data_IF_962264981420
#
_entry.id   IF_962264981420
#
_cell.length_a   1.000
_cell.length_b   1.000
_cell.length_c   1.000
_cell.angle_alpha   90.00
_cell.angle_beta   90.00
_cell.angle_gamma   90.00
#
_symmetry.space_group_name_H-M   'P 1'
#
loop_
_entity.id
_entity.type
_entity.pdbx_description
1 polymer ?
#
# COMPACT_ATOMS: atom_id res chain seq x y z
N UNK A 1 -17.93 8.67 26.70
CA UNK A 1 -17.22 8.74 25.08
C UNK A 1 -16.14 8.59 25.86
N UNK A 2 -15.27 7.88 25.45
CA UNK A 2 -13.56 7.61 25.37
C UNK A 2 -13.09 7.09 24.39
N UNK A 3 -12.10 7.91 23.36
CA UNK A 3 -11.59 8.04 22.02
C UNK A 3 -10.76 6.46 22.35
N UNK A 4 -10.92 5.85 21.34
CA UNK A 4 -10.31 4.51 20.74
C UNK A 4 -9.47 4.63 19.80
N UNK A 5 -8.62 6.14 20.08
CA UNK A 5 -7.27 6.27 19.02
C UNK A 5 -5.98 5.56 19.63
N UNK A 6 -6.12 4.09 18.61
CA UNK A 6 -4.08 3.97 18.67
C UNK A 6 -4.01 2.46 19.41
N UNK A 7 -3.96 1.39 18.53
CA UNK A 7 -2.92 1.16 18.21
C UNK A 7 -3.13 -0.67 17.84
N UNK A 8 -3.36 -0.08 16.10
CA UNK A 8 -3.62 -1.39 15.47
C UNK A 8 -2.43 -2.03 15.29
N UNK A 9 -1.32 -1.68 15.28
CA UNK A 9 0.10 -1.81 14.99
C UNK A 9 0.52 -1.79 16.48
N UNK A 10 1.75 -2.84 16.69
CA UNK A 10 2.47 -2.48 18.70
C UNK A 10 3.59 -1.49 18.14
N UNK A 11 3.97 -1.04 19.09
CA UNK A 11 4.91 0.13 19.10
C UNK A 11 6.35 -0.70 18.48
N UNK A 12 6.73 -1.53 18.67
CA UNK A 12 8.06 -2.77 17.96
C UNK A 12 7.18 -2.93 16.09
N UNK A 13 6.11 -3.05 16.09
CA UNK A 13 5.79 -3.08 14.37
C UNK A 13 6.49 -1.34 13.81
N UNK A 14 5.52 -1.00 14.15
CA UNK A 14 5.86 0.38 13.54
C UNK A 14 7.34 0.73 14.02
N UNK A 15 8.04 0.95 14.85
CA UNK A 15 9.58 1.11 15.04
C UNK A 15 10.28 0.28 13.51
N UNK A 16 10.13 -1.25 13.46
CA UNK A 16 10.57 -1.93 12.51
C UNK A 16 10.32 -1.47 11.38
N UNK A 17 8.65 -1.10 10.68
CA UNK A 17 8.36 -1.08 9.63
C UNK A 17 8.71 0.71 8.91
N UNK A 18 8.75 1.38 9.89
CA UNK A 18 9.43 3.19 9.95
C UNK A 18 11.18 3.20 9.54
N UNK A 19 11.96 2.15 10.46
CA UNK A 19 12.92 1.86 9.95
C UNK A 19 13.91 1.51 8.71
N UNK A 20 12.86 0.77 7.91
CA UNK A 20 12.82 0.33 6.69
C UNK A 20 12.80 1.34 5.41
N UNK A 21 12.19 2.87 5.78
CA UNK A 21 12.03 3.51 5.02
C UNK A 21 13.72 4.33 4.46
N UNK A 22 13.98 3.98 3.65
CA UNK A 22 15.23 4.82 2.61
C UNK A 22 15.03 6.18 2.90
N UNK A 23 15.78 7.13 2.89
CA UNK A 23 15.99 8.23 2.58
C UNK A 23 16.31 9.07 1.22
N UNK A 24 16.36 7.75 0.15
CA UNK A 24 16.06 8.11 -1.34
C UNK A 24 15.80 9.50 -1.40
N UNK A 25 15.91 10.56 -1.59
CA UNK A 25 15.78 12.14 -1.60
C UNK A 25 14.77 12.03 -3.30
N UNK A 26 13.64 10.70 -3.27
CA UNK A 26 13.01 10.94 -4.38
C UNK A 26 11.82 9.49 -3.96
N UNK A 27 11.51 9.87 -2.91
CA UNK A 27 10.14 8.81 -2.16
C UNK A 27 10.80 7.35 -1.53
N UNK A 28 9.72 6.54 -1.65
CA UNK A 28 9.89 5.72 -1.36
C UNK A 28 9.93 4.45 -2.37
N UNK A 29 9.76 4.72 -4.14
CA UNK A 29 9.02 4.53 -4.76
C UNK A 29 9.84 4.72 -6.20
N UNK A 30 11.06 3.98 -6.27
CA UNK A 30 12.02 4.41 -7.31
C UNK A 30 11.58 4.84 -8.66
N UNK A 31 12.22 5.58 -9.75
CA UNK A 31 12.02 5.72 -10.84
C UNK A 31 11.77 3.99 -11.78
N UNK A 32 12.20 2.80 -11.26
CA UNK A 32 11.62 1.48 -11.50
C UNK A 32 11.12 0.99 -11.28
N UNK A 33 10.14 1.29 -10.26
CA UNK A 33 9.10 0.90 -10.09
C UNK A 33 7.83 0.40 -10.59
N UNK A 34 7.77 -0.84 -10.45
CA UNK A 34 7.15 -1.57 -11.23
C UNK A 34 5.27 -1.24 -11.47
N UNK A 35 5.10 -0.88 -9.94
CA UNK A 35 3.52 -0.48 -9.16
C UNK A 35 3.42 0.25 -9.95
N UNK A 36 3.84 1.93 -9.97
CA UNK A 36 3.35 2.63 -11.19
C UNK A 36 2.56 2.52 -12.34
N UNK A 37 3.77 2.03 -13.03
CA UNK A 37 2.93 1.62 -14.43
C UNK A 37 1.70 0.88 -14.49
N UNK A 38 1.85 -0.43 -13.97
CA UNK A 38 0.15 -0.74 -13.71
C UNK A 38 -1.12 -0.10 -13.05
N UNK A 39 -0.63 0.86 -12.31
CA UNK A 39 -1.59 2.28 -11.66
C UNK A 39 -2.07 3.02 -12.70
N UNK A 40 -1.20 3.16 -13.38
CA UNK A 40 -1.48 4.53 -14.43
C UNK A 40 -2.34 3.44 -15.13
N UNK A 41 -2.11 2.53 -16.24
CA UNK A 41 -2.76 1.38 -16.79
C UNK A 41 -4.29 1.49 -16.68
N UNK A 42 -4.42 1.00 -15.04
CA UNK A 42 -5.65 0.99 -14.56
C UNK A 42 -6.59 2.10 -14.18
N UNK A 43 -5.80 3.11 -13.86
CA UNK A 43 -6.05 4.68 -13.57
C UNK A 43 -6.96 5.35 -15.12
N UNK A 44 -5.80 5.02 -16.23
CA UNK A 44 -6.51 5.56 -17.61
C UNK A 44 -7.30 4.66 -18.03
N UNK A 45 -8.20 3.40 -17.56
CA UNK A 45 -9.06 2.57 -18.52
C UNK A 45 -10.48 2.54 -17.85
N UNK A 46 -10.13 3.20 -16.43
CA UNK A 46 -11.67 3.17 -15.18
C UNK A 46 -11.81 3.95 -14.70
N UNK A 47 -11.04 5.32 -14.21
CA UNK A 47 -11.17 6.47 -13.90
C UNK A 47 -11.15 7.89 -14.01
N UNK A 48 -11.94 8.98 -14.39
CA UNK A 48 -12.12 10.06 -14.55
C UNK A 48 -10.30 10.86 -13.89
N UNK A 49 -10.00 11.98 -14.81
CA UNK A 49 -9.16 12.66 -13.96
C UNK A 49 -9.86 13.55 -12.65
N UNK A 50 -9.59 13.77 -11.90
CA UNK A 50 -9.76 14.42 -10.21
C UNK A 50 -10.27 13.00 -9.63
N UNK A 51 -10.41 11.74 -10.18
CA UNK A 51 -11.18 11.04 -8.72
C UNK A 51 -10.09 10.58 -8.22
N UNK A 52 -10.26 10.42 -7.01
CA UNK A 52 -9.42 10.48 -5.55
C UNK A 52 -8.79 8.72 -5.59
N UNK A 53 -7.64 9.09 -5.53
CA UNK A 53 -6.53 7.59 -5.28
C UNK A 53 -5.97 7.94 -4.61
N UNK A 54 -5.19 7.13 -2.90
CA UNK A 54 -4.59 7.06 -2.60
C UNK A 54 -3.16 5.93 -2.81
N UNK A 55 -2.14 7.15 -2.27
CA UNK A 55 -1.02 6.38 -2.43
C UNK A 55 -0.37 6.01 -0.81
N UNK A 56 -0.96 4.79 -0.59
CA UNK A 56 -0.74 4.06 0.65
C UNK A 56 0.65 3.21 1.13
N UNK A 57 1.32 3.98 1.89
CA UNK A 57 2.83 3.86 2.43
C UNK A 57 3.32 4.91 1.46
N UNK A 58 3.34 5.85 1.35
CA UNK A 58 4.22 6.34 0.21
C UNK A 58 5.39 7.07 1.07
N UNK A 59 5.77 6.69 2.25
CA UNK A 59 7.30 7.38 2.93
C UNK A 59 7.39 8.96 3.80
N UNK A 60 7.84 9.00 3.76
CA UNK A 60 8.00 10.59 4.09
C UNK A 60 8.26 11.79 3.21
N UNK A 61 7.22 12.38 3.17
CA UNK A 61 7.11 13.72 1.73
C UNK A 61 7.24 14.95 2.26
N UNK A 62 7.96 15.60 2.41
CA UNK A 62 7.92 16.93 2.89
C UNK A 62 6.86 17.95 1.42
N UNK A 63 7.18 17.37 0.15
CA UNK A 63 6.44 18.87 -0.52
C UNK A 63 6.27 17.50 -1.89
N UNK A 64 4.76 17.24 -2.25
CA UNK A 64 4.13 16.68 -3.30
C UNK A 64 4.49 16.67 -4.09
N UNK A 65 5.70 17.99 -5.00
CA UNK A 65 6.60 17.53 -5.79
C UNK A 65 7.59 17.31 -6.32
N UNK A 66 7.82 16.19 -4.81
CA UNK A 66 8.88 15.31 -4.52
C UNK A 66 8.38 14.00 -4.58
N UNK A 67 7.03 13.99 -4.76
CA UNK A 67 6.34 12.53 -5.21
C UNK A 67 7.01 12.06 -6.18
N UNK A 68 8.33 11.05 -6.48
CA UNK A 68 8.36 10.58 -7.66
C UNK A 68 7.61 9.36 -7.98
N UNK A 69 6.25 8.86 -7.44
CA UNK A 69 5.04 8.46 -8.04
C UNK A 69 4.32 9.35 -8.88
N UNK A 70 5.15 10.23 -9.46
CA UNK A 70 5.26 11.41 -10.81
C UNK A 70 4.77 10.84 -12.07
N UNK A 71 4.48 9.87 -12.30
CA UNK A 71 3.80 9.03 -13.34
C UNK A 71 2.19 8.33 -13.35
N UNK A 72 2.56 8.60 -12.38
CA UNK A 72 0.40 7.90 -11.69
C UNK A 72 -0.57 8.86 -11.90
N UNK A 73 -0.31 9.86 -11.29
CA UNK A 73 -1.44 10.87 -10.98
C UNK A 73 -1.12 12.28 -10.69
N UNK A 74 -0.46 12.99 -12.21
CA UNK A 74 -0.68 14.58 -12.22
C UNK A 74 -2.07 14.91 -12.65
N UNK A 75 -3.26 13.61 -13.14
CA UNK A 75 -3.86 13.75 -13.17
C UNK A 75 -5.39 13.82 -12.50
N UNK A 76 -4.95 12.93 -11.27
CA UNK A 76 -5.81 12.51 -10.47
C UNK A 76 -5.65 12.81 -8.50
N UNK A 77 -6.35 12.89 -8.00
CA UNK A 77 -6.56 13.88 -6.88
C UNK A 77 -5.88 12.79 -5.93
N UNK A 78 -4.29 12.74 -5.66
CA UNK A 78 -4.09 11.90 -5.00
C UNK A 78 -4.18 12.68 -3.23
N UNK A 79 -4.14 11.22 -2.73
CA UNK A 79 -4.01 11.54 -1.40
C UNK A 79 -2.31 11.07 -0.86
N UNK A 80 -1.87 11.24 0.04
CA UNK A 80 -0.38 10.19 0.36
C UNK A 80 -0.92 10.06 1.56
N UNK A 81 -0.49 8.88 2.21
CA UNK A 81 -0.64 8.29 3.69
C UNK A 81 0.85 7.27 4.07
N UNK A 82 1.17 7.40 5.45
CA UNK A 82 2.00 6.40 5.95
C UNK A 82 1.58 6.19 7.36
N UNK A 83 2.24 5.51 8.11
CA UNK A 83 2.19 5.65 9.72
C UNK A 83 3.29 5.48 10.42
N UNK A 84 2.84 5.63 11.93
CA UNK A 84 4.34 6.01 12.90
C UNK A 84 4.77 7.00 12.31
N UNK A 85 6.09 7.09 12.39
CA UNK A 85 7.33 8.44 12.11
C UNK A 85 6.95 9.20 10.71
N UNK A 86 6.75 8.05 9.82
CA UNK A 86 6.70 8.58 8.99
C UNK A 86 5.29 9.52 8.30
N UNK A 87 4.30 9.82 9.54
CA UNK A 87 3.42 10.17 9.19
C UNK A 87 3.90 12.11 9.37
N UNK A 88 4.68 12.01 9.61
CA UNK A 88 5.29 13.49 9.96
C UNK A 88 5.71 14.51 8.65
N UNK A 89 5.56 14.17 7.74
CA UNK A 89 5.83 14.72 5.90
C UNK A 89 4.55 15.60 6.21
N UNK A 90 5.14 16.86 5.56
CA UNK A 90 3.75 17.63 5.32
C UNK A 90 3.03 17.51 3.79
N UNK A 91 3.74 16.71 3.10
CA UNK A 91 2.23 16.32 2.06
C UNK A 91 1.82 14.92 2.27
N UNK A 92 2.46 14.24 3.62
CA UNK A 92 1.15 13.36 3.94
C UNK A 92 0.06 13.61 4.96
N UNK A 93 -0.95 12.76 4.34
CA UNK A 93 -2.53 13.07 5.44
C UNK A 93 -2.67 11.88 6.29
N UNK A 94 -2.35 12.20 7.42
CA UNK A 94 -2.84 11.63 8.44
C UNK A 94 -3.53 10.64 8.82
N UNK A 95 -4.66 11.45 8.17
CA UNK A 95 -6.50 10.73 8.51
C UNK A 95 -6.69 10.35 7.27
N UNK A 96 -5.99 10.26 5.97
CA UNK A 96 -6.68 9.10 4.70
C UNK A 96 -7.24 8.55 4.91
N UNK A 97 -6.99 7.85 6.04
CA UNK A 97 -8.06 6.37 6.10
C UNK A 97 -9.53 6.28 6.63
N UNK A 98 -10.07 7.61 6.73
CA UNK A 98 -11.22 8.26 7.12
C UNK A 98 -12.01 8.44 6.06
N UNK A 99 -11.67 8.17 4.67
CA UNK A 99 -12.39 8.29 3.94
C UNK A 99 -12.19 7.00 2.51
N UNK A 100 -13.03 6.24 1.38
CA UNK A 100 -12.41 5.90 0.36
C UNK A 100 -12.10 5.98 -0.49
N UNK A 101 -11.36 5.52 -1.49
CA UNK A 101 -10.53 6.24 -2.90
C UNK A 101 -11.07 5.34 -3.94
N UNK A 102 -11.04 5.83 -5.23
CA UNK A 102 -12.03 4.78 -6.17
C UNK A 102 -10.17 3.72 -6.37
N UNK A 103 -9.00 4.11 -6.01
CA UNK A 103 -7.54 3.61 -6.29
C UNK A 103 -7.04 3.23 -5.23
N UNK A 104 -6.37 2.46 -4.33
CA UNK A 104 -5.18 2.44 -3.49
C UNK A 104 -4.33 1.68 -3.96
N UNK A 105 -3.09 2.40 -3.68
CA UNK A 105 -1.96 2.12 -4.43
C UNK A 105 -1.27 1.58 -2.85
N UNK A 106 -0.58 0.42 -3.16
CA UNK A 106 0.09 0.13 -1.60
C UNK A 106 1.80 -0.59 -2.21
N UNK A 107 2.63 -0.15 -2.76
CA UNK A 107 3.45 0.07 -3.40
C UNK A 107 4.91 -0.46 -2.65
N UNK A 108 5.55 -1.70 -2.45
CA UNK A 108 6.73 -1.95 -1.40
C UNK A 108 5.93 -1.08 -0.02
N UNK A 109 4.71 -1.86 0.73
CA UNK A 109 4.20 -1.31 1.73
C UNK A 109 3.79 -2.82 2.38
N UNK A 110 3.54 -3.77 1.57
CA UNK A 110 3.46 -4.92 2.13
C UNK A 110 4.58 -5.79 2.34
N UNK A 111 5.92 -5.65 2.11
CA UNK A 111 7.11 -6.19 2.30
C UNK A 111 7.46 -5.26 3.66
N UNK A 112 6.95 -4.78 4.36
CA UNK A 112 7.80 -4.13 5.69
C UNK A 112 7.25 -4.56 6.81
N UNK A 113 6.48 -5.94 6.66
CA UNK A 113 5.23 -6.37 7.58
C UNK A 113 6.27 -7.20 8.40
N UNK A 114 6.51 -7.07 9.96
CA UNK A 114 6.98 -7.47 10.53
C UNK A 114 6.47 -9.04 11.51
N UNK A 115 4.92 -8.90 11.22
CA UNK A 115 4.29 -10.18 11.48
C UNK A 115 3.23 -10.61 10.62
N UNK A 116 2.64 -11.54 10.55
CA UNK A 116 1.42 -12.16 9.77
C UNK A 116 0.13 -11.10 10.25
N UNK A 117 0.32 -10.72 11.66
CA UNK A 117 -1.18 -9.98 12.12
C UNK A 117 -1.25 -8.73 11.88
N UNK A 118 0.42 -8.13 11.50
CA UNK A 118 0.97 -6.75 10.47
C UNK A 118 0.28 -6.69 9.21
N UNK A 119 0.72 -7.79 8.49
CA UNK A 119 0.64 -8.21 7.08
C UNK A 119 -1.62 -8.05 7.24
N UNK A 120 -1.69 -8.63 7.73
CA UNK A 120 -3.57 -9.25 7.70
C UNK A 120 -3.70 -7.74 7.90
N UNK A 121 -3.60 -6.55 8.98
CA UNK A 121 -4.45 -5.27 9.44
C UNK A 121 -3.51 -4.23 8.17
N UNK A 122 -2.57 -4.46 7.39
CA UNK A 122 -2.49 -3.24 6.61
C UNK A 122 -3.04 -4.16 5.60
N UNK A 123 -3.45 -5.26 5.03
CA UNK A 123 -4.34 -5.37 3.74
C UNK A 123 -5.79 -5.21 4.24
N UNK A 124 -6.41 -5.07 5.76
CA UNK A 124 -7.35 -4.56 6.03
C UNK A 124 -7.90 -3.19 5.85
N UNK A 125 -6.49 -2.87 6.49
CA UNK A 125 -6.68 -0.83 6.27
C UNK A 125 -6.53 -0.73 4.72
N UNK A 126 -5.58 -1.46 3.85
CA UNK A 126 -5.81 -0.92 2.36
C UNK A 126 -7.43 -1.55 1.81
N UNK A 127 -7.94 -2.44 1.96
CA UNK A 127 -9.43 -2.98 1.89
C UNK A 127 -10.52 -1.73 2.59
N UNK A 128 -9.83 -1.09 3.12
CA UNK A 128 -11.34 -0.66 3.97
C UNK A 128 -11.43 1.05 3.34
N UNK A 129 -10.25 1.56 2.77
CA UNK A 129 -10.08 2.88 2.19
C UNK A 129 -10.31 2.63 0.83
N UNK A 130 -10.36 1.01 -0.31
CA UNK A 130 -10.69 1.18 -1.28
C UNK A 130 -11.92 1.20 -1.18
N UNK A 131 -12.63 1.70 -2.41
CA UNK A 131 -14.13 1.30 -3.06
C UNK A 131 -13.83 0.41 -4.13
N UNK A 132 -13.08 0.71 -5.59
CA UNK A 132 -12.95 -0.03 -6.05
C UNK A 132 -11.85 -0.98 -5.85
N UNK A 133 -10.62 -0.96 -6.40
CA UNK A 133 -9.77 -1.49 -6.22
C UNK A 133 -8.21 -1.15 -5.25
N UNK A 134 -7.08 -2.25 -5.41
CA UNK A 134 -6.46 -1.83 -4.73
C UNK A 134 -5.07 -2.14 -5.78
N UNK A 135 -4.09 -1.84 -5.93
CA UNK A 135 -2.55 -2.31 -6.82
C UNK A 135 -1.71 -2.53 -5.85
N UNK A 136 -1.28 -3.43 -5.33
CA UNK A 136 -0.12 -4.11 -4.46
C UNK A 136 0.82 -4.96 -4.75
N UNK A 137 2.35 -4.82 -4.59
CA UNK A 137 2.98 -5.65 -4.63
C UNK A 137 4.13 -6.04 -3.97
N UNK A 138 4.71 -7.50 -3.75
CA UNK A 138 5.51 -7.91 -2.75
C UNK A 138 6.91 -8.18 -4.07
N UNK A 139 8.53 -7.92 -3.53
CA UNK A 139 9.37 -7.48 -4.33
C UNK A 139 10.16 -9.34 -3.54
N UNK A 140 10.47 -9.80 -4.72
CA UNK A 140 11.31 -11.39 -4.60
C UNK A 140 12.23 -11.79 -3.30
N UNK A 141 12.48 -10.32 -2.42
CA UNK A 141 13.14 -10.68 -1.37
C UNK A 141 12.33 -9.56 -0.18
N UNK A 142 11.09 -10.32 0.35
CA UNK A 142 10.21 -9.19 1.30
C UNK A 142 11.34 -9.55 2.36
N UNK A 143 11.22 -7.58 2.85
CA UNK A 143 12.09 -7.56 4.37
C UNK A 143 11.67 -7.75 5.38
N UNK A 144 11.30 -8.58 5.97
CA UNK A 144 9.98 -8.78 7.29
C UNK A 144 10.01 -9.86 8.13
N UNK A 145 9.65 -10.01 9.15
CA UNK A 145 9.04 -11.43 9.91
C UNK A 145 7.63 -11.81 9.49
N UNK A 146 6.95 -11.33 8.97
CA UNK A 146 5.31 -12.06 7.88
C UNK A 146 5.76 -13.20 7.04
N UNK A 147 7.28 -12.83 6.48
CA UNK A 147 7.97 -13.70 5.53
C UNK A 147 8.84 -14.44 5.56
N UNK A 148 9.20 -14.33 6.80
CA UNK A 148 10.82 -15.14 7.28
C UNK A 148 10.39 -16.96 7.30
N UNK A 149 11.13 -17.59 6.63
CA UNK A 149 11.50 -18.70 6.49
C UNK A 149 10.77 -18.98 4.91
N UNK A 150 10.49 -18.01 4.11
CA UNK A 150 9.71 -18.69 3.45
C UNK A 150 10.01 -18.22 1.86
N UNK A 151 9.68 -18.93 0.78
CA UNK A 151 10.74 -18.54 -0.51
C UNK A 151 9.53 -17.64 -1.16
N UNK A 152 9.99 -16.67 -1.84
CA UNK A 152 9.40 -15.69 -3.03
C UNK A 152 8.46 -15.93 -3.24
N UNK A 153 8.11 -17.15 -3.75
CA UNK A 153 6.48 -18.00 -4.22
C UNK A 153 6.04 -17.79 -3.14
N UNK A 154 6.30 -18.50 -1.74
CA UNK A 154 5.03 -18.60 -0.50
C UNK A 154 5.56 -17.61 0.27
N UNK A 155 5.99 -16.15 0.04
CA UNK A 155 5.42 -15.16 0.23
C UNK A 155 4.15 -14.63 -0.72
N UNK A 156 4.40 -14.79 -1.75
CA UNK A 156 3.69 -14.44 -3.03
C UNK A 156 2.43 -14.98 -2.38
N UNK A 157 2.30 -16.05 -2.18
CA UNK A 157 0.57 -17.00 -1.99
C UNK A 157 0.61 -16.57 -0.77
N UNK A 158 1.03 -15.87 0.48
CA UNK A 158 0.56 -15.78 1.61
C UNK A 158 -0.67 -14.49 1.42
N UNK A 159 0.62 -13.45 0.32
CA UNK A 159 -0.40 -12.23 0.29
C UNK A 159 -1.40 -12.36 -0.43
N UNK A 160 -1.27 -12.98 -1.32
CA UNK A 160 -2.34 -13.43 -2.23
C UNK A 160 -3.66 -13.93 -1.31
N UNK A 161 -3.62 -14.60 -0.47
CA UNK A 161 -3.94 -15.48 0.61
C UNK A 161 -4.70 -14.19 1.22
N UNK A 162 -4.06 -13.40 1.84
CA UNK A 162 -4.25 -12.32 2.51
C UNK A 162 -5.23 -10.94 1.55
N UNK A 163 -5.19 -11.18 0.60
CA UNK A 163 -6.06 -10.09 0.08
C UNK A 163 -7.12 -10.68 -0.80
N UNK A 164 -7.38 -11.84 -0.90
CA UNK A 164 -8.19 -12.59 -1.94
C UNK A 164 -9.32 -12.70 -0.02
N UNK A 165 -8.71 -12.46 1.32
CA UNK A 165 -9.66 -12.79 2.42
C UNK A 165 -10.95 -11.01 2.17
N UNK A 166 -9.99 -10.74 1.88
CA UNK A 166 -10.76 -8.81 1.94
C UNK A 166 -10.96 -8.44 0.50
N UNK A 167 -10.60 -9.12 -0.49
CA UNK A 167 -11.11 -7.97 -1.73
C UNK A 167 -11.77 -9.64 -2.64
N UNK A 168 -13.32 -9.32 -3.47
CA UNK A 168 -13.60 -10.23 -4.24
C UNK A 168 -13.33 -11.31 -5.15
N UNK A 169 -12.06 -10.34 -5.86
CA UNK A 169 -10.63 -10.91 -6.73
C UNK A 169 -9.72 -10.47 -6.47
N UNK A 170 -9.17 -11.09 -6.55
CA UNK A 170 -7.69 -10.76 -6.96
C UNK A 170 -6.49 -11.50 -8.28
N UNK A 171 -5.67 -10.97 -8.96
CA UNK A 171 -5.56 -11.20 -10.10
C UNK A 171 -3.83 -10.39 -9.94
N UNK A 172 -3.25 -11.36 -10.80
CA UNK A 172 -1.70 -11.05 -10.54
C UNK A 172 -1.52 -10.48 -12.17
N UNK A 173 -1.52 -9.64 -12.27
CA UNK A 173 -1.31 -8.43 -13.45
C UNK A 173 0.05 -8.09 -13.69
N UNK A 174 0.87 -8.56 -13.28
CA UNK A 174 2.56 -8.65 -13.87
C UNK A 174 3.33 -8.87 -12.67
N UNK A 175 4.58 -8.65 -13.07
CA UNK A 175 5.98 -8.89 -12.19
C UNK A 175 6.33 -10.58 -12.91
N UNK A 176 6.86 -11.26 -11.33
CA UNK A 176 7.38 -12.92 -11.50
C UNK A 176 6.57 -13.23 -10.62
N UNK A 177 6.76 -14.57 -10.29
CA UNK A 177 6.09 -15.66 -9.60
C UNK A 177 6.48 -15.59 -8.28
N UNK A 178 7.63 -14.72 -7.95
CA UNK A 178 8.58 -14.26 -6.56
C UNK A 178 8.54 -12.70 -6.32
N UNK A 179 8.14 -12.03 -7.78
CA UNK A 179 8.09 -11.01 -7.58
C UNK A 179 6.57 -10.12 -8.16
N UNK A 180 5.28 -10.31 -7.88
CA UNK A 180 4.22 -10.49 -8.54
C UNK A 180 3.61 -8.81 -8.08
N UNK A 181 3.18 -8.21 -9.32
CA UNK A 181 1.61 -6.94 -9.12
C UNK A 181 0.27 -8.06 -8.65
N UNK A 182 -0.07 -7.04 -8.09
CA UNK A 182 -1.87 -7.68 -7.64
C UNK A 182 -2.85 -6.91 -7.85
N UNK A 183 -3.40 -7.02 -8.69
CA UNK A 183 -4.64 -6.33 -8.82
C UNK A 183 -5.88 -7.30 -8.02
N UNK A 184 -6.16 -6.34 -7.04
CA UNK A 184 -7.56 -6.71 -5.76
C UNK A 184 -8.67 -5.75 -6.34
N UNK A 185 -9.80 -5.79 -6.76
CA UNK A 185 -10.85 -5.55 -6.79
C UNK A 185 -12.11 -5.95 -5.90
N UNK A 186 -13.12 -5.38 -5.51
CA UNK A 186 -14.04 -5.10 -4.62
C UNK A 186 -14.10 -5.54 -3.51
N UNK A 187 -13.19 -4.61 -3.08
CA UNK A 187 -13.78 -4.64 -1.20
C UNK A 187 -14.12 -5.24 -0.71
N UNK A 188 -14.70 -6.49 0.02
CA UNK A 188 -15.64 -7.12 1.04
C UNK A 188 -15.79 -6.27 2.36
N UNK A 189 -17.11 -6.21 2.17
CA UNK A 189 -17.95 -5.24 3.25
C UNK A 189 -17.85 -5.44 4.31
N UNK A 190 -17.03 -4.71 5.41
CA UNK A 190 -16.26 -4.85 6.94
C UNK A 190 -17.41 -6.43 7.62
N UNK A 191 -17.13 -7.16 7.79
CA UNK A 191 -17.76 -8.21 8.25
C UNK A 191 -17.32 -7.44 9.96
N UNK A 192 -18.45 -6.88 10.57
CA UNK A 192 -18.32 -6.50 12.05
C UNK A 192 -18.23 -7.34 13.28
#
# INVERSE_FOLDING_TARGET
>A
MRKNEGKTFSSEDIRIANATFRKSGTGAVGAKAVVPKYAKKWLDANLKKGDPVLDFGAGKIDNLKDYNGANIALDYDITLYDFGDNKKGTAINPNALEKQYELVIASNVMNVQNSKKMLSSTVKQVASASKNAAIANLPASPRKGAFENLTGKQGADLLEKELRLNFISVERIGGTPSNPVFLAKGPKDKQE
#
